data_IF_223800098140
#
_entry.id   IF_223800098140
#
_cell.length_a   1.000
_cell.length_b   1.000
_cell.length_c   1.000
_cell.angle_alpha   90.00
_cell.angle_beta   90.00
_cell.angle_gamma   90.00
#
_symmetry.space_group_name_H-M   'P 1'
#
loop_
_entity.id
_entity.type
_entity.pdbx_description
1 polymer ?
#
# COMPACT_ATOMS: atom_id res chain seq x y z
N UNK A 1 31.85 -30.04 22.67
CA UNK A 1 30.05 -30.06 22.42
C UNK A 1 28.99 -28.99 23.06
N UNK A 2 28.74 -28.37 22.11
CA UNK A 2 27.81 -27.03 22.25
C UNK A 2 26.97 -27.15 21.69
N UNK A 3 25.62 -27.10 21.68
CA UNK A 3 24.47 -27.60 21.23
C UNK A 3 24.39 -26.00 20.92
N UNK A 4 24.42 -25.88 19.79
CA UNK A 4 23.82 -24.57 18.74
C UNK A 4 22.20 -24.76 18.89
N UNK A 5 21.56 -23.98 19.95
CA UNK A 5 20.13 -24.05 20.13
C UNK A 5 19.78 -23.01 18.80
N UNK A 6 19.11 -23.75 17.61
CA UNK A 6 18.57 -23.23 16.28
C UNK A 6 17.68 -22.63 16.84
N UNK A 7 17.55 -21.09 16.98
CA UNK A 7 16.48 -20.05 16.77
C UNK A 7 15.69 -20.17 15.79
N UNK A 8 14.24 -21.33 15.59
CA UNK A 8 13.96 -21.75 14.93
C UNK A 8 12.87 -20.50 14.37
N UNK A 9 12.86 -20.19 12.99
CA UNK A 9 12.12 -19.36 12.73
C UNK A 9 10.43 -19.93 12.56
N UNK A 10 10.31 -19.76 13.82
CA UNK A 10 8.63 -20.12 13.61
C UNK A 10 7.64 -18.89 13.01
N UNK A 11 8.08 -18.22 13.18
CA UNK A 11 6.93 -16.87 12.99
C UNK A 11 6.86 -17.50 11.40
N UNK A 12 7.84 -16.91 10.83
CA UNK A 12 7.38 -17.62 9.37
C UNK A 12 6.24 -18.38 8.95
N UNK A 13 7.09 -19.86 9.31
CA UNK A 13 6.53 -20.85 9.39
C UNK A 13 4.67 -20.90 9.12
N UNK A 14 3.90 -20.25 10.16
CA UNK A 14 2.50 -19.89 10.19
C UNK A 14 2.09 -18.99 9.01
N UNK A 15 2.56 -18.30 9.39
CA UNK A 15 2.17 -17.19 7.70
C UNK A 15 1.79 -17.84 6.32
N UNK A 16 3.23 -19.13 5.84
CA UNK A 16 3.49 -19.26 5.03
C UNK A 16 2.30 -20.43 4.88
N UNK A 17 2.33 -21.08 6.06
CA UNK A 17 1.20 -22.18 6.31
C UNK A 17 -0.11 -21.83 5.88
N UNK A 18 -0.76 -20.44 6.29
CA UNK A 18 -2.05 -20.23 5.87
C UNK A 18 -1.87 -19.76 4.54
N UNK A 19 -1.21 -19.16 4.11
CA UNK A 19 -1.19 -18.72 2.64
C UNK A 19 -1.60 -19.86 1.54
N UNK A 20 -0.67 -20.96 2.27
CA UNK A 20 -0.93 -22.45 1.51
C UNK A 20 -2.39 -23.49 1.56
N UNK A 21 -2.85 -22.92 2.82
CA UNK A 21 -4.40 -23.76 2.83
C UNK A 21 -5.21 -22.97 1.99
N UNK A 22 -5.54 -21.33 1.86
CA UNK A 22 -6.00 -20.94 0.90
C UNK A 22 -5.16 -20.43 -0.62
N UNK A 23 -5.61 -21.35 -1.44
CA UNK A 23 -5.02 -21.57 -2.84
C UNK A 23 -6.06 -20.61 -3.27
N UNK A 24 -5.11 -19.59 -4.81
CA UNK A 24 -5.73 -19.29 -5.27
C UNK A 24 -7.11 -19.75 -6.19
N UNK A 25 -6.96 -20.99 -6.25
CA UNK A 25 -8.39 -21.85 -6.94
C UNK A 25 -9.32 -21.85 -5.84
N UNK A 26 -9.52 -21.67 -4.35
CA UNK A 26 -10.52 -21.77 -4.16
C UNK A 26 -10.91 -20.44 -3.89
N UNK A 27 -10.13 -19.25 -4.19
CA UNK A 27 -11.05 -17.66 -4.18
C UNK A 27 -11.91 -17.62 -5.80
N UNK A 28 -10.58 -17.82 -6.57
CA UNK A 28 -11.29 -18.17 -7.56
C UNK A 28 -12.54 -19.00 -8.70
N UNK A 29 -13.18 -19.86 -7.53
CA UNK A 29 -14.24 -20.67 -7.81
C UNK A 29 -15.61 -19.99 -7.03
N UNK A 30 -15.44 -18.58 -6.58
CA UNK A 30 -16.78 -18.12 -5.98
C UNK A 30 -17.31 -17.21 -6.76
N UNK A 31 -16.39 -16.51 -8.16
CA UNK A 31 -16.97 -15.60 -9.54
C UNK A 31 -16.80 -16.15 -10.90
N UNK A 32 -16.85 -16.81 -11.53
CA UNK A 32 -16.75 -17.65 -12.40
C UNK A 32 -16.25 -16.80 -13.99
N UNK A 33 -17.02 -15.32 -13.43
CA UNK A 33 -16.74 -14.24 -14.40
C UNK A 33 -15.17 -13.48 -14.45
N UNK A 34 -14.14 -14.19 -14.89
CA UNK A 34 -13.02 -13.57 -15.46
C UNK A 34 -13.64 -12.12 -16.08
N UNK A 35 -13.05 -11.31 -15.14
CA UNK A 35 -12.88 -9.63 -15.91
C UNK A 35 -11.46 -9.57 -17.27
N UNK A 36 -11.76 -9.69 -18.19
CA UNK A 36 -10.92 -9.14 -18.96
C UNK A 36 -10.99 -7.27 -19.38
N UNK A 37 -9.81 -6.78 -19.35
CA UNK A 37 -9.91 -5.32 -19.78
C UNK A 37 -10.16 -5.34 -21.34
N UNK A 38 -11.32 -5.00 -21.31
CA UNK A 38 -11.29 -4.16 -22.89
C UNK A 38 -10.18 -3.54 -23.86
N UNK A 39 -9.57 -3.04 -22.91
CA UNK A 39 -8.41 -2.00 -23.40
C UNK A 39 -6.97 -2.78 -23.83
N UNK A 40 -6.62 -3.29 -22.87
CA UNK A 40 -5.84 -4.12 -23.16
C UNK A 40 -5.39 -5.77 -23.12
N UNK A 41 -6.90 -6.05 -23.19
CA UNK A 41 -6.83 -7.65 -23.23
C UNK A 41 -6.33 -8.31 -22.17
N UNK A 42 -6.14 -7.63 -21.23
CA UNK A 42 -5.31 -8.14 -19.77
C UNK A 42 -5.89 -8.88 -18.98
N UNK A 43 -5.71 -10.28 -18.40
CA UNK A 43 -6.84 -10.74 -17.46
C UNK A 43 -6.46 -10.09 -16.17
N UNK A 44 -8.04 -9.47 -15.43
CA UNK A 44 -7.72 -9.08 -14.77
C UNK A 44 -7.89 -10.49 -13.38
N UNK A 45 -7.72 -9.66 -11.87
CA UNK A 45 -7.96 -10.52 -10.53
C UNK A 45 -9.54 -10.26 -10.95
N UNK A 46 -10.16 -11.35 -10.46
CA UNK A 46 -11.58 -10.60 -10.05
C UNK A 46 -11.37 -9.80 -8.59
N UNK A 47 -12.58 -8.92 -9.05
CA UNK A 47 -13.08 -8.13 -7.65
C UNK A 47 -12.91 -8.36 -6.38
N UNK A 48 -13.94 -10.10 -6.45
CA UNK A 48 -13.99 -10.72 -5.03
C UNK A 48 -12.64 -11.04 -4.72
N UNK A 49 -11.63 -11.65 -5.70
CA UNK A 49 -10.61 -12.07 -4.84
C UNK A 49 -9.51 -11.15 -4.93
N UNK A 50 -10.06 -9.54 -5.80
CA UNK A 50 -8.55 -8.86 -4.54
C UNK A 50 -9.42 -7.74 -3.11
N UNK A 51 -10.63 -8.17 -3.28
CA UNK A 51 -11.09 -7.12 -1.90
C UNK A 51 -10.88 -8.29 -1.18
N UNK A 52 -11.36 -9.91 -1.04
CA UNK A 52 -11.02 -10.63 -0.09
C UNK A 52 -9.96 -11.12 0.69
N UNK A 53 -8.97 -11.33 -0.20
CA UNK A 53 -7.15 -11.17 0.06
C UNK A 53 -6.39 -10.34 0.07
N UNK A 54 -6.12 -9.39 1.18
CA UNK A 54 -5.30 -8.62 1.47
C UNK A 54 -4.23 -8.67 2.26
N UNK A 55 -3.36 -7.70 2.11
CA UNK A 55 -2.39 -7.46 3.21
C UNK A 55 -2.37 -5.93 3.67
N UNK A 56 -3.17 -5.60 4.30
CA UNK A 56 -4.00 -4.47 5.59
C UNK A 56 -3.90 -5.27 7.07
N UNK A 57 -2.40 -4.98 7.61
CA UNK A 57 -1.89 -5.51 8.79
C UNK A 57 -2.52 -4.73 9.67
N UNK A 58 -2.98 -3.35 9.15
CA UNK A 58 -4.01 -2.72 10.03
C UNK A 58 -4.87 -3.06 10.62
N UNK A 59 -5.65 -3.76 10.51
CA UNK A 59 -6.67 -4.72 10.34
C UNK A 59 -6.85 -6.12 10.98
N UNK A 60 -5.59 -6.72 10.59
CA UNK A 60 -5.20 -8.12 11.33
C UNK A 60 -4.35 -8.76 10.34
N UNK A 61 -4.02 -9.98 10.78
CA UNK A 61 -2.99 -10.49 9.96
C UNK A 61 -3.54 -11.83 8.89
N UNK A 62 -4.83 -12.54 8.94
CA UNK A 62 -5.16 -12.86 7.88
C UNK A 62 -5.55 -12.58 6.95
N UNK A 63 -5.26 -12.95 5.64
CA UNK A 63 -5.50 -12.36 4.68
C UNK A 63 -7.12 -11.69 4.49
N UNK A 64 -8.19 -12.63 5.29
CA UNK A 64 -9.45 -11.85 4.78
C UNK A 64 -10.32 -11.10 6.18
N UNK A 65 -8.95 -10.55 6.96
CA UNK A 65 -9.09 -9.77 8.14
C UNK A 65 -9.49 -8.45 7.38
N UNK A 66 -8.44 -7.87 6.83
CA UNK A 66 -9.16 -6.44 6.38
C UNK A 66 -10.90 -6.36 5.49
N UNK A 67 -10.98 -7.18 4.88
CA UNK A 67 -12.47 -7.24 4.11
C UNK A 67 -13.58 -7.45 5.90
N UNK A 68 -13.11 -8.50 6.51
CA UNK A 68 -13.88 -8.69 7.86
C UNK A 68 -14.18 -7.43 8.89
N UNK A 69 -12.84 -6.57 9.15
CA UNK A 69 -12.60 -5.95 10.13
C UNK A 69 -12.70 -4.36 9.63
N UNK A 70 -12.46 -4.39 8.03
CA UNK A 70 -12.72 -2.54 7.97
C UNK A 70 -13.69 -2.08 7.50
N UNK A 71 -15.21 -2.66 8.17
CA UNK A 71 -16.67 -1.96 8.15
C UNK A 71 -16.58 -1.10 8.95
N UNK A 72 -16.01 -0.66 9.87
CA UNK A 72 -16.07 0.55 10.70
C UNK A 72 -15.09 1.61 10.77
N UNK A 73 -14.36 1.18 9.85
CA UNK A 73 -13.20 2.29 9.06
C UNK A 73 -13.75 3.58 8.73
N UNK A 74 -13.62 4.79 9.20
CA UNK A 74 -13.90 6.41 8.39
C UNK A 74 -12.92 6.49 7.56
N UNK A 75 -13.66 6.78 5.98
CA UNK A 75 -12.62 7.16 4.94
C UNK A 75 -13.24 8.63 4.95
N UNK A 76 -13.84 9.19 5.23
CA UNK A 76 -14.00 10.69 5.39
C UNK A 76 -14.24 11.31 6.78
N UNK A 77 -13.69 12.49 7.00
CA UNK A 77 -12.74 13.67 6.36
C UNK A 77 -11.64 12.70 6.40
N UNK A 78 -10.52 12.99 5.13
CA UNK A 78 -9.87 12.63 4.77
C UNK A 78 -8.79 13.66 4.19
N UNK A 79 -7.11 13.65 5.23
CA UNK A 79 -6.78 14.99 4.58
C UNK A 79 -5.43 13.69 4.70
N UNK A 80 -4.17 15.08 4.14
CA UNK A 80 -2.87 14.03 3.68
C UNK A 80 -1.65 15.95 4.08
N UNK A 81 -0.95 15.91 4.63
CA UNK A 81 -0.09 16.55 5.00
C UNK A 81 1.17 16.25 4.48
N UNK A 82 1.68 17.56 3.39
CA UNK A 82 2.89 17.33 2.64
C UNK A 82 4.15 18.25 3.55
N UNK A 83 4.94 18.01 3.84
CA UNK A 83 6.12 18.85 5.09
C UNK A 83 6.95 18.38 4.61
N UNK A 84 8.73 18.83 5.51
CA UNK A 84 9.83 18.35 5.11
C UNK A 84 10.36 19.50 3.90
N UNK A 85 11.26 18.70 2.86
CA UNK A 85 12.24 20.09 1.97
C UNK A 85 10.97 20.09 1.19
N UNK A 86 9.99 20.65 1.08
CA UNK A 86 9.19 21.65 -0.54
C UNK A 86 8.82 22.97 0.19
N UNK A 87 8.83 23.29 -0.88
CA UNK A 87 8.53 25.24 -1.00
C UNK A 87 7.14 25.39 -0.63
N UNK A 88 6.24 24.53 -0.48
CA UNK A 88 4.58 24.96 -0.32
C UNK A 88 4.13 23.54 0.66
N UNK A 89 4.65 23.51 2.21
CA UNK A 89 4.33 22.68 2.77
C UNK A 89 3.00 22.72 2.71
N UNK A 90 1.88 22.07 3.38
CA UNK A 90 0.48 22.52 3.66
C UNK A 90 -0.10 21.16 4.18
N UNK A 91 -1.88 21.02 4.15
CA UNK A 91 -2.32 19.66 4.59
C UNK A 91 -3.40 20.01 3.24
N UNK A 92 -3.88 19.21 2.45
CA UNK A 92 -5.11 19.30 1.38
C UNK A 92 -5.91 18.01 2.11
N UNK A 93 -7.06 18.45 1.72
CA UNK A 93 -8.33 17.53 1.33
C UNK A 93 -8.33 16.37 0.14
N UNK A 94 -8.81 15.23 0.77
CA UNK A 94 -9.06 14.52 -0.84
C UNK A 94 -9.05 14.85 -1.58
N UNK A 95 -10.67 15.61 -1.95
CA UNK A 95 -10.96 16.47 -2.74
C UNK A 95 -10.27 17.35 -3.88
N UNK A 96 -9.23 17.90 -2.92
CA UNK A 96 -8.14 18.49 -3.18
C UNK A 96 -6.94 18.08 -3.99
N UNK A 97 -6.62 16.74 -4.05
CA UNK A 97 -5.85 15.84 -4.21
C UNK A 97 -6.33 15.48 -5.48
N UNK A 98 -7.70 14.88 -6.00
CA UNK A 98 -8.18 14.37 -6.74
C UNK A 98 -8.26 15.96 -7.83
N UNK A 99 -8.44 17.09 -7.53
CA UNK A 99 -8.84 17.89 -8.38
C UNK A 99 -7.82 18.95 -8.75
N UNK A 100 -6.57 18.39 -8.12
CA UNK A 100 -5.23 18.99 -8.33
C UNK A 100 -4.64 19.06 -10.24
N UNK A 101 -4.06 20.26 -10.22
CA UNK A 101 -3.92 20.54 -12.37
C UNK A 101 -2.88 19.76 -12.54
N UNK A 102 -2.27 19.25 -13.84
CA UNK A 102 -1.43 18.60 -14.23
C UNK A 102 -2.15 17.37 -14.95
N UNK A 103 -2.95 16.53 -14.24
CA UNK A 103 -3.54 15.58 -14.69
C UNK A 103 -4.81 15.25 -14.55
N UNK A 104 -5.77 14.56 -15.44
CA UNK A 104 -6.84 14.13 -14.68
C UNK A 104 -6.75 12.43 -14.03
N UNK A 105 -7.62 12.75 -13.46
CA UNK A 105 -8.07 11.05 -13.04
C UNK A 105 -8.02 10.16 -13.62
N UNK A 106 -7.00 8.78 -13.93
CA UNK A 106 -7.43 7.77 -14.89
C UNK A 106 -7.32 6.13 -14.54
N UNK A 107 -7.57 5.32 -15.11
CA UNK A 107 -7.25 3.77 -14.85
C UNK A 107 -6.15 3.38 -15.19
N UNK A 108 -5.56 2.21 -14.49
CA UNK A 108 -4.05 2.20 -15.06
C UNK A 108 -4.63 0.30 -14.27
N UNK A 109 -3.56 -0.47 -15.18
CA UNK A 109 -4.30 -1.99 -14.44
C UNK A 109 -2.59 -2.32 -14.84
N UNK A 110 -2.66 -2.54 -13.56
CA UNK A 110 -1.05 -3.27 -12.84
C UNK A 110 -1.26 -4.78 -12.29
N UNK A 111 0.00 -5.61 -12.99
CA UNK A 111 0.57 -6.76 -12.91
C UNK A 111 1.41 -6.35 -10.74
N UNK A 112 0.80 -6.53 -10.00
CA UNK A 112 0.95 -6.16 -8.63
C UNK A 112 1.42 -7.50 -7.98
N UNK A 113 2.96 -7.46 -7.57
CA UNK A 113 3.56 -8.65 -7.08
C UNK A 113 3.93 -8.16 -5.56
N UNK A 114 3.57 -9.42 -4.84
CA UNK A 114 3.75 -9.60 -3.30
C UNK A 114 4.87 -10.27 -3.19
N UNK A 115 5.54 -9.75 -2.17
CA UNK A 115 6.99 -10.09 -1.74
C UNK A 115 6.86 -12.03 -1.35
N UNK A 116 5.78 -12.23 -0.87
CA UNK A 116 4.81 -13.49 -0.47
C UNK A 116 4.78 -14.33 -1.66
N UNK A 117 5.23 -14.13 -2.71
CA UNK A 117 4.76 -14.93 -4.05
C UNK A 117 3.96 -15.10 -4.92
N UNK A 118 2.80 -13.81 -4.59
CA UNK A 118 1.59 -13.67 -5.23
C UNK A 118 1.57 -12.59 -6.08
N UNK A 119 0.27 -12.52 -6.76
CA UNK A 119 0.41 -11.35 -7.60
C UNK A 119 -1.18 -11.27 -7.93
N UNK A 120 -1.76 -9.72 -8.25
CA UNK A 120 -2.86 -9.67 -8.85
C UNK A 120 -2.59 -8.69 -10.02
N UNK A 121 -3.69 -8.91 -10.85
CA UNK A 121 -3.71 -8.02 -11.71
C UNK A 121 -4.99 -6.39 -11.53
N UNK A 122 -4.87 -5.59 -11.50
CA UNK A 122 -5.80 -4.76 -10.56
C UNK A 122 -5.96 -3.30 -11.46
N UNK A 123 -7.15 -2.65 -11.88
CA UNK A 123 -7.42 -1.59 -12.09
C UNK A 123 -7.33 -0.91 -10.74
N UNK A 124 -6.89 0.29 -11.34
CA UNK A 124 -6.31 0.88 -9.96
C UNK A 124 -6.89 2.61 -11.10
N UNK A 125 -7.78 3.60 -9.77
CA UNK A 125 -7.90 4.80 -10.65
C UNK A 125 -7.28 5.41 -9.38
N UNK A 126 -6.62 6.65 -10.30
CA UNK A 126 -6.24 7.88 -9.71
C UNK A 126 -5.20 8.69 -10.51
N UNK A 127 -4.47 9.40 -10.33
CA UNK A 127 -3.00 9.75 -10.88
C UNK A 127 -1.71 9.49 -11.07
N UNK A 128 -0.66 10.01 -11.59
CA UNK A 128 0.99 9.93 -11.33
C UNK A 128 0.99 10.68 -9.85
N UNK A 129 1.63 10.29 -9.18
CA UNK A 129 2.10 10.76 -8.06
C UNK A 129 2.88 12.01 -8.05
N UNK A 130 3.89 11.88 -9.23
CA UNK A 130 4.91 13.09 -9.34
C UNK A 130 3.31 14.68 -9.71
N UNK A 131 2.90 14.21 -10.43
CA UNK A 131 1.81 15.53 -10.18
C UNK A 131 0.95 16.05 -8.87
N UNK A 132 1.16 15.22 -7.98
CA UNK A 132 0.60 16.02 -6.83
C UNK A 132 1.86 16.42 -6.00
N UNK A 133 3.08 15.97 -6.48
CA UNK A 133 4.32 16.09 -5.82
C UNK A 133 4.65 17.70 -6.21
N UNK A 134 4.85 17.95 -7.67
CA UNK A 134 4.67 19.55 -8.06
C UNK A 134 4.48 20.37 -7.63
N UNK A 135 2.85 20.11 -7.26
CA UNK A 135 2.08 21.04 -6.38
C UNK A 135 2.77 21.62 -5.17
N UNK A 136 3.31 20.82 -4.36
CA UNK A 136 4.25 21.43 -3.20
C UNK A 136 5.71 21.94 -3.39
N UNK A 137 6.31 21.21 -4.46
CA UNK A 137 7.52 22.17 -5.72
C UNK A 137 9.08 21.39 -4.21
N UNK A 138 8.77 20.13 -3.96
CA UNK A 138 10.24 19.41 -3.38
C UNK A 138 11.52 20.54 -3.65
N UNK A 139 11.92 20.94 -2.97
CA UNK A 139 13.39 21.49 -3.22
C UNK A 139 14.31 20.82 -3.39
N UNK A 140 15.50 21.19 -4.11
CA UNK A 140 16.25 20.73 -4.92
C UNK A 140 17.40 19.54 -4.12
N UNK A 141 17.40 19.80 -2.69
CA UNK A 141 18.20 18.72 -2.00
C UNK A 141 17.08 17.61 -1.00
N UNK A 142 16.20 17.56 -1.55
CA UNK A 142 15.01 16.39 -1.33
C UNK A 142 15.68 15.44 -2.29
N UNK A 143 15.77 14.32 -1.58
CA UNK A 143 16.73 12.73 -2.02
C UNK A 143 15.16 11.80 -1.87
N UNK A 144 14.66 11.84 -0.41
CA UNK A 144 13.73 10.67 -0.38
C UNK A 144 12.52 11.76 -0.11
N UNK A 145 11.28 10.30 -0.32
CA UNK A 145 9.87 11.14 0.16
C UNK A 145 9.24 9.80 1.03
N UNK A 146 9.11 10.04 1.97
CA UNK A 146 8.18 9.39 3.13
C UNK A 146 6.83 9.15 3.13
N UNK A 147 6.08 8.23 3.57
CA UNK A 147 4.25 8.57 3.88
C UNK A 147 4.50 7.43 5.20
N UNK A 148 3.59 8.20 5.45
CA UNK A 148 3.15 7.70 6.77
C UNK A 148 1.65 7.52 6.54
N UNK A 149 1.27 6.06 6.82
CA UNK A 149 -0.45 5.77 7.28
C UNK A 149 -0.97 6.43 8.48
N UNK A 150 -1.87 5.99 8.57
CA UNK A 150 -2.78 6.48 9.83
C UNK A 150 -2.89 5.43 10.81
N UNK A 151 -2.94 6.07 11.85
CA UNK A 151 -2.80 5.40 13.28
C UNK A 151 -4.32 5.74 13.45
N UNK A 152 -5.00 4.91 14.13
CA UNK A 152 -6.40 4.67 14.66
C UNK A 152 -7.11 3.38 15.01
N UNK A 153 -6.14 3.11 16.12
CA UNK A 153 -6.47 1.42 16.68
C UNK A 153 -7.68 0.94 17.06
N UNK A 154 -8.61 2.11 17.21
CA UNK A 154 -9.98 1.93 17.40
C UNK A 154 -11.07 1.57 16.52
N UNK A 155 -10.47 1.98 15.22
CA UNK A 155 -10.99 1.19 14.07
C UNK A 155 -9.75 0.50 13.31
N UNK A 156 -9.11 0.08 13.76
CA UNK A 156 -8.21 -0.97 12.81
C UNK A 156 -7.41 -1.43 13.48
N UNK A 157 -8.09 -2.91 14.25
CA UNK A 157 -7.89 -3.91 15.22
C UNK A 157 -6.02 -4.67 15.26
N UNK A 158 -5.36 -4.72 14.17
CA UNK A 158 -4.50 -5.01 13.68
C UNK A 158 -2.95 -3.71 14.52
N UNK A 159 -3.80 -2.57 14.44
CA UNK A 159 -2.30 -1.37 15.10
C UNK A 159 -2.61 -1.91 17.07
N UNK A 160 -3.91 -1.82 17.32
CA UNK A 160 -4.54 -2.78 18.85
C UNK A 160 -4.08 -3.40 19.56
N UNK A 161 -3.34 -4.58 18.61
CA UNK A 161 -3.00 -5.98 18.78
C UNK A 161 -1.25 -6.01 19.56
N UNK A 162 -1.51 -6.31 20.55
CA UNK A 162 -0.25 -6.62 21.57
C UNK A 162 0.50 -8.14 21.03
N UNK A 163 -0.57 -8.03 19.91
CA UNK A 163 1.28 -9.10 19.24
C UNK A 163 1.46 -8.96 18.11
N UNK A 164 1.22 -7.58 17.61
CA UNK A 164 2.06 -7.30 16.67
C UNK A 164 3.37 -6.94 16.50
N UNK A 165 4.21 -7.66 15.76
CA UNK A 165 5.46 -7.33 15.82
C UNK A 165 6.30 -5.57 14.69
N UNK A 166 4.79 -5.13 14.20
CA UNK A 166 4.76 -4.33 13.48
C UNK A 166 4.79 -2.66 14.19
N UNK A 167 5.59 -1.65 14.19
CA UNK A 167 5.74 -0.70 14.71
C UNK A 167 4.71 0.49 14.45
N UNK A 168 3.80 1.12 14.71
CA UNK A 168 3.09 1.76 14.37
C UNK A 168 2.89 3.46 14.17
N UNK A 169 2.21 4.25 13.08
CA UNK A 169 1.88 4.19 11.97
C UNK A 169 2.75 3.51 11.14
N UNK A 170 2.52 2.58 10.06
CA UNK A 170 3.32 2.60 9.14
C UNK A 170 3.89 3.41 8.31
N UNK A 171 4.96 3.30 8.44
CA UNK A 171 5.94 3.95 7.34
C UNK A 171 6.98 3.56 6.34
N UNK A 172 6.37 4.02 4.88
CA UNK A 172 7.23 3.62 4.20
C UNK A 172 8.06 4.75 3.09
N UNK A 173 9.09 4.45 2.57
CA UNK A 173 9.66 5.38 1.74
C UNK A 173 10.37 4.74 0.53
N UNK A 174 10.23 5.87 -0.58
CA UNK A 174 10.94 5.61 -2.06
C UNK A 174 11.73 7.12 -2.03
N UNK A 175 12.20 6.73 -3.62
CA UNK A 175 13.78 7.97 -3.75
C UNK A 175 12.84 8.78 -4.07
N UNK A 176 13.18 9.90 -4.64
CA UNK A 176 13.07 11.17 -5.03
C UNK A 176 12.41 10.50 -6.03
N UNK A 177 13.66 10.65 -7.25
CA UNK A 177 13.17 9.67 -8.65
C UNK A 177 11.92 8.80 -8.64
N UNK A 178 11.91 7.72 -7.71
CA UNK A 178 11.07 6.53 -7.94
C UNK A 178 9.58 7.60 -7.53
N UNK A 179 9.32 8.35 -6.51
CA UNK A 179 7.97 8.97 -5.97
C UNK A 179 7.76 9.67 -7.31
N UNK A 180 8.78 10.54 -8.06
CA UNK A 180 8.58 11.22 -9.14
C UNK A 180 7.98 10.81 -10.49
N UNK A 181 8.59 9.24 -10.80
CA UNK A 181 8.25 8.34 -11.74
C UNK A 181 6.66 7.99 -12.26
N UNK A 182 6.82 8.48 -13.65
CA UNK A 182 5.54 8.22 -14.24
C UNK A 182 4.94 7.13 -13.58
N UNK A 183 5.23 6.17 -13.47
CA UNK A 183 4.31 4.56 -13.44
C UNK A 183 3.96 4.87 -11.88
N UNK A 184 4.37 5.55 -10.79
CA UNK A 184 4.04 5.48 -9.78
C UNK A 184 2.89 6.72 -9.05
N UNK A 185 2.02 6.02 -8.67
CA UNK A 185 0.40 6.57 -9.20
C UNK A 185 0.38 6.58 -7.58
N UNK A 186 -0.92 7.70 -7.38
CA UNK A 186 -1.58 8.43 -6.44
C UNK A 186 -3.19 7.59 -7.00
N UNK A 187 -3.24 6.72 -5.83
CA UNK A 187 -4.74 5.68 -6.03
C UNK A 187 -5.73 6.29 -4.97
N UNK A 188 -6.68 6.39 -5.45
CA UNK A 188 -8.17 7.26 -4.55
C UNK A 188 -9.25 6.09 -4.64
N UNK A 189 -8.99 4.63 -5.84
CA UNK A 189 -9.76 4.02 -6.16
C UNK A 189 -9.14 2.51 -6.80
N UNK A 190 -9.95 1.45 -6.94
CA UNK A 190 -9.62 -0.34 -7.92
C UNK A 190 -11.63 -0.38 -8.52
N UNK A 191 -11.74 -1.00 -9.72
CA UNK A 191 -12.58 -1.32 -10.29
C UNK A 191 -13.52 -0.58 -10.11
N UNK A 192 -13.14 0.57 -11.02
CA UNK A 192 -13.86 2.01 -11.19
C UNK A 192 -13.91 2.78 -9.90
N UNK A 193 -14.13 4.19 -9.90
CA UNK A 193 -14.35 4.61 -8.39
C UNK A 193 -14.19 4.13 -7.37
N UNK A 194 -14.43 3.21 -6.56
CA UNK A 194 -14.56 1.99 -5.47
C UNK A 194 -13.89 2.15 -4.94
N UNK A 195 -13.89 3.31 -3.71
CA UNK A 195 -13.04 3.37 -2.78
C UNK A 195 -13.06 2.30 -1.51
N UNK A 196 -12.42 1.28 -1.48
CA UNK A 196 -12.01 -0.30 -0.74
C UNK A 196 -11.43 0.10 0.70
N UNK A 197 -11.64 0.28 2.04
CA UNK A 197 -11.04 -0.05 2.90
C UNK A 197 -9.65 -1.18 2.75
N UNK A 198 -10.27 -2.21 2.59
CA UNK A 198 -9.58 -3.52 2.85
C UNK A 198 -8.75 -3.23 1.49
N UNK A 199 -8.48 -2.38 0.42
CA UNK A 199 -7.39 -2.38 -0.31
C UNK A 199 -6.64 -1.16 -0.44
N UNK A 200 -6.39 -0.24 0.95
CA UNK A 200 -5.78 0.87 1.65
C UNK A 200 -6.27 1.35 1.23
N UNK A 201 -7.58 2.32 0.91
CA UNK A 201 -7.95 3.63 0.30
C UNK A 201 -8.58 4.75 1.95
N UNK A 202 -8.87 5.44 1.97
CA UNK A 202 -9.18 6.32 0.27
C UNK A 202 -7.98 6.78 -0.38
N UNK A 203 -6.54 6.70 -0.07
CA UNK A 203 -5.44 7.09 -0.33
C UNK A 203 -4.37 5.99 -0.40
N UNK A 204 -3.63 5.85 -1.20
CA UNK A 204 -2.78 4.79 -1.12
C UNK A 204 -1.41 5.43 -2.81
N UNK A 205 -0.42 5.07 -1.96
CA UNK A 205 0.42 4.37 -3.16
C UNK A 205 0.40 3.15 -3.85
N UNK A 206 0.90 3.36 -5.06
CA UNK A 206 0.80 2.14 -5.66
C UNK A 206 1.98 2.34 -6.95
N UNK A 207 3.05 1.04 -6.61
CA UNK A 207 4.70 1.37 -6.85
C UNK A 207 4.72 0.14 -7.99
N UNK A 208 4.46 -0.02 -9.24
CA UNK A 208 3.51 -1.74 -10.02
C UNK A 208 5.17 -2.20 -10.49
N UNK A 209 6.41 -1.79 -10.05
CA UNK A 209 7.63 -2.72 -10.48
C UNK A 209 8.06 -2.76 -9.13
N UNK A 210 7.78 -2.59 -7.90
CA UNK A 210 8.20 -3.20 -6.49
C UNK A 210 7.19 -4.18 -5.79
N UNK A 211 7.85 -4.73 -5.02
CA UNK A 211 7.31 -5.43 -4.27
C UNK A 211 5.83 -4.82 -3.71
N UNK A 212 4.93 -5.38 -3.01
CA UNK A 212 3.51 -4.10 -2.40
C UNK A 212 4.01 -3.77 -1.07
N UNK A 213 4.63 -4.42 -0.35
CA UNK A 213 5.17 -3.42 0.43
C UNK A 213 6.03 -2.17 0.63
N UNK A 214 6.37 -1.60 -0.62
CA UNK A 214 6.88 -0.71 -1.08
C UNK A 214 5.58 0.31 -1.48
N UNK A 215 4.65 -0.33 -1.45
CA UNK A 215 3.20 0.56 -1.75
C UNK A 215 2.27 1.42 -0.61
N UNK A 216 2.38 2.35 0.39
CA UNK A 216 1.73 2.29 1.56
C UNK A 216 0.45 2.91 1.09
N UNK A 217 -0.31 2.11 2.26
CA UNK A 217 -1.72 2.35 2.03
C UNK A 217 -2.30 3.38 3.39
N UNK A 218 -3.59 3.95 3.22
CA UNK A 218 -3.93 4.57 4.50
C UNK A 218 -3.01 5.77 4.68
N UNK A 219 -2.40 6.78 3.82
CA UNK A 219 -1.53 7.78 3.53
C UNK A 219 -2.19 9.02 4.00
N UNK A 220 -1.13 9.85 5.46
CA UNK A 220 -1.96 10.73 5.82
C UNK A 220 -0.94 12.06 6.13
N UNK A 221 0.07 11.31 5.66
CA UNK A 221 1.47 12.35 5.44
C UNK A 221 2.49 12.14 4.63
N UNK A 222 3.09 12.49 3.66
CA UNK A 222 4.24 12.85 2.94
C UNK A 222 5.32 13.60 3.08
N UNK A 223 6.39 13.29 3.48
CA UNK A 223 7.31 14.19 3.98
C UNK A 223 9.02 13.90 3.08
N UNK A 224 9.42 15.19 2.72
CA UNK A 224 10.53 15.30 1.88
C UNK A 224 11.78 15.51 2.67
N UNK A 225 13.00 14.46 2.37
CA UNK A 225 13.73 14.70 3.39
C UNK A 225 15.21 14.20 2.27
N UNK A 226 16.43 15.24 3.23
CA UNK A 226 17.79 14.76 2.54
C UNK A 226 18.13 13.64 2.81
N UNK A 227 18.31 12.65 3.57
CA UNK A 227 18.76 11.56 4.41
C UNK A 227 17.39 10.20 4.41
N UNK A 228 17.98 9.18 3.71
CA UNK A 228 16.98 8.09 3.88
C UNK A 228 16.41 7.38 5.18
N UNK A 229 14.85 7.80 5.01
CA UNK A 229 14.15 7.52 6.15
C UNK A 229 13.78 5.86 6.67
N UNK A 230 13.68 5.56 7.44
CA UNK A 230 13.84 4.02 7.64
C UNK A 230 12.35 4.03 7.60
N UNK A 231 12.20 2.70 7.22
CA UNK A 231 11.06 2.11 6.49
C UNK A 231 10.54 0.43 7.52
N UNK A 232 9.20 0.31 7.77
CA UNK A 232 8.60 -0.49 8.82
C UNK A 232 9.41 -1.82 8.25
N UNK A 233 9.24 -2.39 7.45
CA UNK A 233 9.45 -3.63 7.01
C UNK A 233 10.97 -4.12 7.10
N UNK A 234 11.77 -2.64 6.54
CA UNK A 234 12.88 -2.95 6.68
C UNK A 234 13.76 -2.42 8.20
N UNK A 235 12.99 -2.32 8.96
CA UNK A 235 13.23 -2.38 10.45
C UNK A 235 12.93 -3.55 10.76
N UNK A 236 12.22 -4.13 10.78
CA UNK A 236 11.78 -5.23 11.18
C UNK A 236 12.39 -6.64 10.70
N UNK A 237 12.95 -6.64 9.57
CA UNK A 237 13.46 -8.11 8.69
C UNK A 237 14.79 -7.38 7.99
N UNK A 238 15.76 -6.60 7.68
CA UNK A 238 16.23 -5.78 6.73
C UNK A 238 16.99 -6.93 5.81
N UNK A 239 16.67 -8.14 6.13
CA UNK A 239 17.42 -9.23 5.56
C UNK A 239 16.72 -9.84 4.67
N UNK A 240 15.41 -9.49 5.09
CA UNK A 240 14.45 -9.92 4.00
C UNK A 240 13.74 -8.88 3.27
N UNK A 241 13.48 -7.77 4.09
CA UNK A 241 12.98 -6.46 3.29
C UNK A 241 14.08 -5.58 2.99
N UNK A 242 14.45 -5.73 1.96
CA UNK A 242 15.31 -4.41 1.59
C UNK A 242 15.00 -3.28 1.44
N UNK A 243 15.49 -2.27 1.54
CA UNK A 243 14.52 -0.44 1.09
C UNK A 243 14.67 -0.65 0.07
N UNK A 244 15.31 -0.73 -1.17
CA UNK A 244 14.93 -0.82 -2.48
C UNK A 244 13.98 -1.64 -2.99
N UNK A 245 13.33 -2.25 -2.51
CA UNK A 245 12.58 -3.45 -3.49
C UNK A 245 11.61 -3.66 -4.03
#
# INVERSE_FOLDING_TARGET
MGAIGAFSGLRYGDGVSVAKEMQPQQVASADSDMLVSEESGARLTTKYAATHYNNAYEFGWDKTDPYQKSGAFELKPWQVTFDGLCAKPGTFDLDDLMGMPFSHLEERIYDFRCVEAWSMVIPYNGRPLGDILKVVEPLGSARYVSFTSVLRPEQMPGQASAFSTLDWPYVEALTIEEAMHPLTFATFGVYGDQVLPQNGMPFRITVPWKYGFKSPKFVVRITFTETRPDATWHIEDPREYGWYS
#
